data_IF_227653492808
#
_entry.id   IF_227653492808
#
_cell.length_a   1.000
_cell.length_b   1.000
_cell.length_c   1.000
_cell.angle_alpha   90.00
_cell.angle_beta   90.00
_cell.angle_gamma   90.00
#
_symmetry.space_group_name_H-M   'P 1'
#
loop_
_entity.id
_entity.type
_entity.pdbx_description
1 polymer ?
#
# COMPACT_ATOMS: atom_id res chain seq x y z
N UNK A 1 -97.15 9.89 17.06
CA UNK A 1 -95.85 10.24 15.89
C UNK A 1 -94.67 9.97 17.14
N UNK A 2 -94.44 8.75 16.36
CA UNK A 2 -92.51 8.19 17.08
C UNK A 2 -92.26 7.89 16.33
N UNK A 3 -90.50 8.88 16.65
CA UNK A 3 -89.40 9.12 16.14
C UNK A 3 -88.48 8.39 16.98
N UNK A 4 -87.97 6.83 15.95
CA UNK A 4 -86.99 6.47 16.49
C UNK A 4 -85.24 7.27 16.08
N UNK A 5 -84.84 7.19 16.92
CA UNK A 5 -83.65 7.39 16.98
C UNK A 5 -82.60 6.19 16.34
N UNK A 6 -81.55 6.15 15.60
CA UNK A 6 -80.92 4.49 15.48
C UNK A 6 -79.04 5.41 15.60
N UNK A 7 -79.10 4.67 16.69
CA UNK A 7 -77.33 5.38 16.59
C UNK A 7 -76.28 4.35 16.27
N UNK A 8 -75.83 5.34 15.12
CA UNK A 8 -74.62 4.82 14.62
C UNK A 8 -73.71 4.28 15.04
N UNK A 9 -72.92 3.46 15.53
CA UNK A 9 -72.03 3.32 16.09
C UNK A 9 -70.36 3.33 15.17
N UNK A 10 -69.67 4.35 15.01
CA UNK A 10 -68.60 4.38 14.26
C UNK A 10 -67.30 3.51 14.92
N UNK A 11 -66.44 2.66 14.73
CA UNK A 11 -65.44 1.86 14.96
C UNK A 11 -64.67 3.08 14.33
N UNK A 12 -63.96 3.20 14.99
CA UNK A 12 -62.20 4.04 13.89
C UNK A 12 -61.22 2.97 14.43
N UNK A 13 -61.22 2.35 13.10
CA UNK A 13 -60.11 1.17 13.09
C UNK A 13 -58.38 2.32 12.93
N UNK A 14 -57.77 2.39 13.91
CA UNK A 14 -56.69 2.92 13.68
C UNK A 14 -55.57 1.81 12.98
N UNK A 15 -55.15 2.06 11.94
CA UNK A 15 -54.20 1.95 10.91
C UNK A 15 -53.22 2.04 11.70
N UNK A 16 -52.21 1.27 12.43
CA UNK A 16 -50.62 1.47 12.59
C UNK A 16 -50.00 1.02 11.37
N UNK A 17 -49.60 2.15 10.76
CA UNK A 17 -48.97 2.24 9.41
C UNK A 17 -47.22 2.07 9.94
N UNK A 18 -46.68 0.81 10.40
CA UNK A 18 -45.61 0.82 10.96
C UNK A 18 -44.42 0.91 9.59
N UNK A 19 -44.01 2.20 9.72
CA UNK A 19 -42.62 2.45 9.03
C UNK A 19 -41.63 1.74 10.00
N UNK A 20 -41.64 0.63 8.65
CA UNK A 20 -40.17 -0.18 8.97
C UNK A 20 -39.05 0.89 8.20
N UNK A 21 -38.11 1.61 9.15
CA UNK A 21 -37.11 2.46 8.95
C UNK A 21 -35.81 1.29 8.50
N UNK A 22 -35.46 0.38 7.34
CA UNK A 22 -34.51 0.19 6.88
C UNK A 22 -33.46 0.72 7.34
N UNK A 23 -32.87 0.82 8.74
CA UNK A 23 -31.71 1.37 8.57
C UNK A 23 -30.51 0.76 7.99
N UNK A 24 -29.80 1.22 7.02
CA UNK A 24 -28.83 1.33 6.02
C UNK A 24 -27.87 1.56 6.94
N UNK A 25 -27.50 0.59 7.64
CA UNK A 25 -26.39 0.71 8.08
C UNK A 25 -25.36 0.25 7.41
N UNK A 26 -24.58 1.24 7.04
CA UNK A 26 -23.40 1.46 5.99
C UNK A 26 -22.61 0.52 6.73
N UNK A 27 -22.08 -0.47 6.87
CA UNK A 27 -21.17 -1.27 7.73
C UNK A 27 -19.70 -0.29 7.59
N UNK A 28 -18.99 0.22 8.53
CA UNK A 28 -18.04 0.67 8.60
C UNK A 28 -16.89 -0.06 7.27
N UNK A 29 -16.69 0.63 6.43
CA UNK A 29 -15.56 -0.08 6.02
C UNK A 29 -14.34 -0.22 6.49
N UNK A 30 -14.63 -1.80 6.73
CA UNK A 30 -13.50 -2.26 7.72
C UNK A 30 -12.09 -2.18 6.91
N UNK A 31 -11.26 -1.38 7.62
CA UNK A 31 -9.76 -0.90 7.57
C UNK A 31 -8.91 -2.43 7.03
N UNK A 32 -9.05 -2.85 5.93
CA UNK A 32 -8.49 -4.70 5.62
C UNK A 32 -7.33 -4.11 5.48
N UNK A 33 -6.37 -5.20 6.50
CA UNK A 33 -5.20 -5.17 6.74
C UNK A 33 -5.02 -6.57 6.55
N UNK A 34 -3.84 -6.65 5.60
CA UNK A 34 -2.96 -7.86 4.86
C UNK A 34 -1.57 -7.80 5.08
N UNK A 35 -1.63 -8.78 5.79
CA UNK A 35 -0.10 -9.55 7.02
C UNK A 35 0.36 -10.69 6.00
N UNK A 36 1.60 -10.44 5.20
CA UNK A 36 2.65 -11.44 4.66
C UNK A 36 3.79 -11.81 5.27
N UNK A 37 4.24 -12.82 5.32
CA UNK A 37 5.17 -13.46 6.29
C UNK A 37 6.03 -14.28 5.14
N UNK A 38 7.80 -13.81 4.49
CA UNK A 38 8.50 -14.73 4.46
C UNK A 38 9.45 -15.36 4.51
N UNK A 39 9.89 -16.02 3.79
CA UNK A 39 10.90 -16.99 4.85
C UNK A 39 12.31 -16.48 4.80
N UNK A 40 13.26 -16.82 5.55
CA UNK A 40 14.30 -16.19 5.92
C UNK A 40 15.44 -16.13 5.11
N UNK A 41 16.36 -15.60 4.19
CA UNK A 41 17.67 -15.94 3.51
C UNK A 41 17.09 -16.87 2.63
N UNK A 42 15.75 -16.15 1.73
CA UNK A 42 15.66 -16.48 0.17
C UNK A 42 15.30 -15.24 -0.49
N UNK A 43 16.63 -14.84 -0.29
CA UNK A 43 16.64 -13.23 -1.57
C UNK A 43 17.39 -13.86 -2.61
N UNK A 44 16.94 -13.61 -3.86
CA UNK A 44 17.36 -13.95 -5.24
C UNK A 44 18.12 -12.58 -5.65
N UNK A 45 19.81 -12.93 -5.77
CA UNK A 45 20.22 -12.15 -6.40
C UNK A 45 21.33 -12.61 -8.12
N UNK A 46 21.06 -11.77 -8.70
CA UNK A 46 21.30 -11.45 -9.91
C UNK A 46 22.79 -10.93 -10.34
N UNK A 47 23.56 -11.41 -11.48
CA UNK A 47 24.83 -10.81 -11.89
C UNK A 47 24.82 -11.05 -12.71
N UNK A 48 25.15 -10.05 -13.46
CA UNK A 48 25.35 -9.88 -15.38
C UNK A 48 26.79 -9.59 -15.54
N UNK A 49 26.99 -10.49 -16.39
CA UNK A 49 28.76 -10.28 -16.89
C UNK A 49 28.37 -10.82 -18.37
N UNK A 50 29.04 -9.53 -18.85
CA UNK A 50 28.89 -9.33 -20.10
C UNK A 50 29.76 -10.87 -21.07
N UNK A 51 30.19 -12.06 -20.32
CA UNK A 51 30.60 -13.35 -21.15
C UNK A 51 29.62 -14.03 -20.62
N UNK A 52 29.67 -13.83 -19.84
CA UNK A 52 28.64 -15.70 -19.50
C UNK A 52 27.47 -15.16 -18.94
N UNK A 53 27.03 -13.91 -19.36
CA UNK A 53 25.33 -13.64 -19.32
C UNK A 53 25.18 -12.96 -17.80
N UNK A 54 23.47 -13.81 -17.11
CA UNK A 54 22.88 -13.74 -16.40
C UNK A 54 23.14 -14.89 -15.31
N UNK A 55 23.42 -14.39 -14.68
CA UNK A 55 23.67 -15.96 -13.62
C UNK A 55 22.37 -15.19 -12.21
N UNK A 56 21.57 -16.03 -11.64
CA UNK A 56 20.99 -15.84 -10.48
C UNK A 56 20.85 -16.82 -9.57
N UNK A 57 20.65 -16.52 -8.35
CA UNK A 57 20.60 -17.54 -7.21
C UNK A 57 20.09 -17.28 -5.62
N UNK A 58 19.84 -17.91 -5.04
CA UNK A 58 19.48 -17.68 -3.60
C UNK A 58 21.06 -17.66 -2.66
N UNK A 59 21.11 -15.60 -2.41
CA UNK A 59 21.87 -15.62 -1.12
C UNK A 59 21.62 -15.13 0.19
N UNK A 60 21.82 -16.62 0.81
CA UNK A 60 21.10 -16.03 2.65
C UNK A 60 22.17 -15.00 3.26
N UNK A 61 23.15 -14.58 2.73
CA UNK A 61 24.25 -13.52 3.22
C UNK A 61 23.51 -12.01 3.16
N UNK A 62 22.90 -11.71 2.09
CA UNK A 62 22.32 -10.85 1.61
C UNK A 62 20.62 -10.21 3.13
N UNK A 63 21.18 -9.49 3.55
CA UNK A 63 19.83 -9.29 4.64
C UNK A 63 19.25 -7.97 4.32
N UNK A 64 19.36 -7.34 4.18
CA UNK A 64 19.29 -5.57 4.11
C UNK A 64 18.35 -5.48 3.12
N UNK A 65 17.75 -6.14 2.66
CA UNK A 65 16.78 -6.74 1.82
C UNK A 65 15.61 -7.84 1.61
N UNK A 66 16.01 -8.43 2.18
CA UNK A 66 15.49 -9.96 2.96
C UNK A 66 14.39 -9.55 3.93
N UNK A 67 13.09 -9.55 3.55
CA UNK A 67 11.45 -9.21 4.01
C UNK A 67 10.93 -10.35 4.68
N UNK A 68 10.87 -10.11 5.64
CA UNK A 68 10.58 -11.00 6.85
C UNK A 68 8.82 -10.94 7.36
N UNK A 69 8.45 -9.72 6.68
CA UNK A 69 7.34 -9.36 7.19
C UNK A 69 6.48 -8.07 6.32
N UNK A 70 5.75 -7.92 6.10
CA UNK A 70 5.15 -7.41 4.82
C UNK A 70 3.53 -6.92 5.60
N UNK A 71 2.98 -5.70 5.61
CA UNK A 71 1.86 -5.16 6.31
C UNK A 71 1.45 -4.35 5.58
N UNK A 72 -0.06 -4.53 5.05
CA UNK A 72 -0.39 -3.86 3.92
C UNK A 72 -1.66 -2.65 4.82
N UNK A 73 -2.28 -1.72 5.33
CA UNK A 73 -3.18 -1.39 5.69
C UNK A 73 -4.13 -0.38 4.71
N UNK A 74 -5.35 -0.95 4.49
CA UNK A 74 -6.40 0.13 3.63
C UNK A 74 -7.28 0.69 4.72
N UNK A 75 -6.58 1.45 5.15
CA UNK A 75 -7.54 2.60 5.82
C UNK A 75 -8.33 3.39 5.30
N UNK A 76 -9.44 4.09 6.65
CA UNK A 76 -10.61 4.91 6.05
C UNK A 76 -9.75 6.32 5.24
N UNK A 77 -8.91 6.63 5.48
CA UNK A 77 -8.17 8.08 5.40
C UNK A 77 -7.00 7.62 4.18
N UNK A 78 -6.36 6.83 4.66
CA UNK A 78 -5.02 6.25 4.19
C UNK A 78 -4.31 5.03 4.31
N UNK A 79 -3.76 4.71 3.02
CA UNK A 79 -2.70 3.39 3.11
C UNK A 79 -1.79 3.84 3.44
N UNK A 80 -1.20 2.56 3.80
CA UNK A 80 0.25 2.37 4.93
C UNK A 80 0.32 0.93 4.80
N UNK A 81 2.20 0.85 4.12
CA UNK A 81 2.60 -0.30 3.61
C UNK A 81 3.97 -0.25 4.61
N UNK A 82 3.74 -0.85 4.88
CA UNK A 82 5.04 -1.64 6.09
C UNK A 82 5.97 -2.65 5.62
N UNK A 83 7.07 -2.80 5.18
CA UNK A 83 8.06 -3.63 5.34
C UNK A 83 8.93 -4.02 6.44
N UNK A 84 9.40 -4.81 7.17
CA UNK A 84 10.72 -5.56 7.96
C UNK A 84 11.18 -6.66 7.19
N UNK A 85 12.27 -6.09 7.34
CA UNK A 85 13.48 -6.50 7.10
C UNK A 85 14.06 -7.83 8.33
N UNK A 86 15.50 -8.87 7.60
CA UNK A 86 15.98 -9.11 8.35
C UNK A 86 16.85 -8.51 9.22
N UNK A 87 17.76 -7.62 8.57
CA UNK A 87 18.31 -6.89 9.34
C UNK A 87 18.95 -5.85 8.38
N UNK A 88 18.38 -4.96 8.90
CA UNK A 88 18.48 -3.19 7.64
C UNK A 88 19.53 -2.22 8.21
N UNK A 89 20.81 -2.17 7.78
CA UNK A 89 21.92 -1.53 8.31
C UNK A 89 21.50 0.04 7.58
N UNK A 90 22.34 0.83 8.72
CA UNK A 90 22.33 2.44 8.37
C UNK A 90 22.83 2.96 6.89
N UNK A 91 23.80 1.88 6.58
CA UNK A 91 24.43 1.91 5.56
C UNK A 91 24.03 1.50 4.02
N UNK A 92 22.62 0.35 4.30
CA UNK A 92 22.37 -0.12 2.98
C UNK A 92 21.48 0.67 2.25
N UNK A 93 21.39 0.88 0.87
CA UNK A 93 20.49 1.28 -0.27
C UNK A 93 19.71 -0.07 -0.45
N UNK A 94 18.46 0.75 -0.88
CA UNK A 94 17.29 -0.43 -0.93
C UNK A 94 16.28 0.20 -1.78
N UNK A 95 15.42 0.21 -2.13
CA UNK A 95 14.00 0.26 -2.77
C UNK A 95 12.57 -0.73 -2.51
N UNK A 96 11.84 0.29 -2.04
CA UNK A 96 10.86 -0.96 -1.45
C UNK A 96 9.61 -0.61 -2.79
N UNK A 97 9.47 -1.52 -3.61
CA UNK A 97 8.53 -1.07 -4.70
C UNK A 97 7.13 -2.35 -4.33
N UNK A 98 5.78 -1.44 -4.62
CA UNK A 98 4.28 -1.93 -3.67
C UNK A 98 3.97 -1.75 -5.32
N UNK A 99 3.16 -2.80 -6.05
CA UNK A 99 2.15 -2.18 -7.09
C UNK A 99 0.70 -2.97 -6.35
N UNK A 100 0.27 -1.69 -6.48
CA UNK A 100 -1.23 -2.02 -5.96
C UNK A 100 -2.31 -1.91 -7.11
N UNK A 101 -3.46 -3.29 -7.01
CA UNK A 101 -4.37 -3.13 -7.99
C UNK A 101 -5.68 -2.46 -6.71
N UNK A 102 -6.15 -2.11 -7.41
CA UNK A 102 -7.45 -1.64 -6.49
C UNK A 102 -8.47 -1.85 -7.88
N UNK A 103 -9.66 -1.30 -7.68
CA UNK A 103 -10.75 -1.10 -8.54
C UNK A 103 -11.01 0.38 -9.32
N UNK A 104 -10.10 1.35 -9.27
CA UNK A 104 -9.69 2.51 -9.94
C UNK A 104 -8.56 2.67 -10.64
N UNK A 105 -7.77 1.69 -10.68
CA UNK A 105 -6.48 1.56 -11.46
C UNK A 105 -5.15 0.83 -10.96
N UNK A 106 -4.28 0.47 -11.29
CA UNK A 106 -2.89 -0.38 -11.03
C UNK A 106 -2.08 1.36 -10.82
N UNK A 107 -1.03 0.98 -9.66
CA UNK A 107 -0.53 2.00 -9.15
C UNK A 107 0.60 0.79 -8.49
N UNK A 108 1.78 1.86 -9.11
CA UNK A 108 3.37 2.04 -8.24
C UNK A 108 3.30 2.80 -7.31
N UNK A 109 3.88 1.87 -6.17
CA UNK A 109 4.62 2.65 -4.83
C UNK A 109 5.78 2.65 -5.10
N UNK A 110 7.20 3.58 -4.82
CA UNK A 110 8.62 3.25 -4.54
C UNK A 110 8.81 4.00 -2.93
N UNK A 111 9.38 3.38 -2.55
CA UNK A 111 10.04 4.16 -1.63
C UNK A 111 11.28 3.65 -1.66
N UNK A 112 11.97 4.87 -2.16
CA UNK A 112 13.92 4.32 -2.28
C UNK A 112 14.74 5.25 -1.41
N UNK A 113 15.84 4.39 -0.66
CA UNK A 113 16.80 5.23 0.37
C UNK A 113 17.91 5.00 -0.75
N UNK A 114 18.90 5.94 -0.66
CA UNK A 114 19.53 6.38 -0.80
C UNK A 114 20.80 7.27 -0.12
N UNK A 115 22.17 6.97 -0.15
CA UNK A 115 23.22 7.58 1.14
C UNK A 115 23.54 8.58 0.73
N UNK A 116 23.11 9.59 -0.34
CA UNK A 116 22.96 10.82 -1.30
C UNK A 116 22.13 11.85 -0.67
N UNK A 117 20.82 11.05 -0.96
CA UNK A 117 19.76 12.04 -0.90
C UNK A 117 18.79 11.60 0.03
N UNK A 118 19.10 10.92 1.08
CA UNK A 118 18.37 9.90 2.27
C UNK A 118 17.09 9.24 1.42
N UNK A 119 15.76 9.52 1.59
CA UNK A 119 14.97 8.70 1.30
C UNK A 119 13.92 9.34 0.26
N UNK A 120 12.77 8.86 -0.51
CA UNK A 120 12.04 9.39 -1.45
C UNK A 120 10.82 8.33 -1.69
N UNK A 121 9.65 9.06 -1.51
CA UNK A 121 8.70 8.45 -2.09
C UNK A 121 8.29 8.68 -3.12
N UNK A 122 7.47 7.59 -4.21
CA UNK A 122 6.57 8.34 -5.05
C UNK A 122 5.70 7.65 -5.51
N UNK A 123 4.77 8.01 -6.18
CA UNK A 123 3.53 6.77 -6.88
C UNK A 123 3.20 7.67 -8.03
N UNK A 124 2.92 6.23 -8.98
CA UNK A 124 2.97 6.29 -10.09
C UNK A 124 1.80 5.88 -11.06
N UNK A 125 0.79 6.30 -11.46
CA UNK A 125 -0.75 5.74 -12.26
C UNK A 125 0.26 4.76 -13.38
N UNK A 126 0.09 3.82 -13.52
CA UNK A 126 0.37 2.70 -14.56
C UNK A 126 -0.79 2.79 -15.73
N UNK A 127 -1.71 3.05 -15.73
CA UNK A 127 -2.74 3.38 -16.20
C UNK A 127 -2.94 4.50 -17.12
N UNK A 128 -1.75 5.29 -16.94
CA UNK A 128 -1.56 6.87 -17.81
C UNK A 128 -0.12 6.69 -17.72
N UNK A 129 -0.01 7.57 -18.57
CA UNK A 129 1.30 8.33 -19.46
C UNK A 129 1.95 8.84 -18.56
N UNK A 130 1.26 9.84 -17.52
CA UNK A 130 1.58 10.94 -16.68
C UNK A 130 2.82 10.31 -15.76
N UNK A 131 4.05 10.71 -15.33
CA UNK A 131 5.24 10.62 -14.48
C UNK A 131 5.52 11.00 -13.67
N UNK A 132 4.05 10.20 -12.95
CA UNK A 132 3.63 10.10 -11.35
C UNK A 132 2.94 11.07 -10.73
N UNK A 133 2.18 10.66 -9.62
CA UNK A 133 1.05 11.36 -9.28
C UNK A 133 1.70 12.29 -8.17
N UNK A 134 1.65 13.68 -8.08
CA UNK A 134 1.47 14.58 -6.87
C UNK A 134 0.49 14.17 -5.88
N UNK A 135 1.34 13.17 -4.58
CA UNK A 135 0.57 12.82 -3.51
C UNK A 135 0.90 13.88 -2.41
N UNK A 136 0.09 14.81 -2.05
CA UNK A 136 0.55 15.77 -0.78
C UNK A 136 0.17 15.26 0.31
N UNK A 137 0.68 14.78 1.39
CA UNK A 137 1.16 14.48 2.28
C UNK A 137 1.33 12.69 2.83
N UNK A 138 2.21 12.54 1.25
CA UNK A 138 3.21 11.04 1.52
C UNK A 138 3.89 11.44 2.58
N UNK A 139 3.86 10.13 3.40
CA UNK A 139 4.79 9.92 4.87
C UNK A 139 5.57 8.97 4.16
N UNK A 140 7.12 9.19 4.57
CA UNK A 140 7.72 8.02 4.54
C UNK A 140 9.04 8.05 6.01
N UNK A 141 9.08 6.85 5.88
CA UNK A 141 10.49 6.73 7.12
C UNK A 141 10.73 5.33 6.80
N UNK A 142 12.64 5.00 6.72
CA UNK A 142 13.00 3.95 6.68
C UNK A 142 14.02 3.77 8.41
N UNK A 143 13.78 2.83 8.60
CA UNK A 143 14.51 2.63 10.17
C UNK A 143 15.32 1.52 10.23
N UNK A 144 16.83 1.68 10.46
CA UNK A 144 17.83 0.95 10.83
C UNK A 144 17.45 -0.21 12.29
N UNK A 145 16.92 0.74 13.31
CA UNK A 145 17.01 0.47 14.78
C UNK A 145 15.75 -0.79 14.81
N UNK A 146 15.03 -0.57 14.08
CA UNK A 146 13.35 -1.07 13.60
C UNK A 146 13.53 -2.33 12.65
N UNK A 147 14.71 -2.36 11.68
CA UNK A 147 14.52 -2.95 10.04
C UNK A 147 13.43 -2.68 9.83
N UNK A 148 13.21 -1.74 9.35
CA UNK A 148 11.54 -1.21 8.34
C UNK A 148 11.71 -0.53 7.46
N UNK A 149 11.18 -0.56 6.68
CA UNK A 149 10.52 0.59 5.24
C UNK A 149 9.19 0.96 5.38
N UNK A 150 9.01 2.21 5.61
CA UNK A 150 7.29 2.48 5.73
C UNK A 150 7.10 3.80 5.04
N UNK A 151 5.80 3.24 4.24
CA UNK A 151 5.57 4.58 3.54
C UNK A 151 3.53 4.74 3.51
N UNK A 152 3.19 5.59 4.15
CA UNK A 152 2.25 5.86 3.99
C UNK A 152 1.19 7.39 3.38
N UNK A 153 0.41 7.43 2.65
CA UNK A 153 -0.39 8.19 2.11
C UNK A 153 -1.76 8.28 2.01
N UNK A 154 -2.47 9.53 1.55
CA UNK A 154 -3.70 9.40 1.56
C UNK A 154 -4.29 8.93 0.25
N UNK A 155 -6.00 8.02 0.66
CA UNK A 155 -6.10 7.52 -0.39
C UNK A 155 -6.69 7.84 -1.57
N UNK A 156 -6.57 9.31 -1.49
CA UNK A 156 -7.15 10.24 -2.42
C UNK A 156 -5.86 10.65 -3.93
N UNK A 157 -4.40 9.81 -3.51
CA UNK A 157 -3.41 9.63 -4.21
C UNK A 157 -3.68 8.62 -5.30
N UNK A 158 -4.72 8.29 -5.17
CA UNK A 158 -4.96 6.23 -5.62
C UNK A 158 -6.24 6.60 -5.51
N UNK A 159 -7.00 7.46 -6.25
CA UNK A 159 -8.66 7.89 -6.28
C UNK A 159 -9.31 7.00 -5.83
N UNK A 160 -9.18 7.00 -4.28
CA UNK A 160 -10.23 6.85 -3.15
C UNK A 160 -10.70 5.21 -3.00
N UNK A 161 -9.93 4.17 -3.62
CA UNK A 161 -10.42 2.70 -4.05
C UNK A 161 -11.02 2.12 -2.67
N UNK A 162 -11.94 1.16 -3.05
CA UNK A 162 -12.82 0.70 -1.80
C UNK A 162 -12.00 -0.62 -1.85
N UNK A 163 -10.87 -1.30 -2.53
CA UNK A 163 -10.17 -2.37 -1.83
C UNK A 163 -8.93 -1.95 -2.86
N UNK A 164 -7.62 -2.84 -2.42
CA UNK A 164 -6.45 -3.10 -3.01
C UNK A 164 -6.15 -3.91 -2.80
N UNK A 165 -4.98 -4.84 -3.78
CA UNK A 165 -4.39 -6.13 -3.51
C UNK A 165 -2.80 -5.25 -3.94
N UNK A 166 -2.07 -5.96 -2.96
CA UNK A 166 -0.25 -5.58 -2.87
C UNK A 166 0.48 -6.55 -3.22
N UNK A 167 1.37 -6.30 -4.49
CA UNK A 167 2.64 -7.03 -4.63
C UNK A 167 3.64 -5.74 -4.07
N UNK A 168 4.42 -6.87 -3.01
CA UNK A 168 5.51 -5.53 -2.13
C UNK A 168 7.09 -6.31 -2.51
N UNK A 169 7.75 -5.86 -3.49
CA UNK A 169 9.26 -6.67 -3.34
C UNK A 169 10.18 -4.99 -2.81
N UNK A 170 11.29 -6.02 -2.55
CA UNK A 170 12.44 -5.24 -1.85
C UNK A 170 13.39 -5.53 -2.73
N UNK A 171 14.53 -4.03 -3.29
CA UNK A 171 15.58 -4.83 -4.01
C UNK A 171 16.99 -4.09 -3.54
N UNK A 172 17.98 -4.16 -3.69
CA UNK A 172 19.11 -3.87 -2.97
C UNK A 172 19.55 -3.21 -4.68
N UNK A 173 20.44 -1.76 -4.55
CA UNK A 173 21.40 -1.50 -5.89
C UNK A 173 22.94 -0.67 -5.72
N UNK A 174 23.44 -0.82 -6.33
CA UNK A 174 24.75 -0.71 -5.73
C UNK A 174 24.83 0.37 -6.65
N UNK A 175 25.33 1.80 -6.18
CA UNK A 175 25.59 2.98 -7.07
C UNK A 175 26.81 2.81 -7.15
N UNK A 176 27.41 2.59 -8.53
CA UNK A 176 28.79 2.44 -9.38
C UNK A 176 29.01 3.93 -8.97
N UNK A 177 30.23 4.27 -8.19
CA UNK A 177 30.42 5.82 -8.48
C UNK A 177 31.82 5.32 -9.46
N UNK A 178 31.07 5.78 -10.79
CA UNK A 178 32.36 5.74 -11.78
C UNK A 178 33.50 7.01 -11.07
N UNK A 179 34.34 6.06 -11.37
CA UNK A 179 35.67 6.64 -11.55
C UNK A 179 35.88 7.65 -12.22
N UNK A 180 35.53 8.70 -12.55
CA UNK A 180 35.98 9.73 -13.01
C UNK A 180 37.86 9.66 -13.36
N UNK A 181 38.32 8.98 -14.34
CA UNK A 181 39.27 8.72 -14.46
C UNK A 181 39.81 10.20 -15.30
N UNK A 182 40.22 10.87 -14.47
CA UNK A 182 40.62 12.37 -15.08
C UNK A 182 41.84 11.94 -15.58
N UNK A 183 42.20 11.34 -16.66
CA UNK A 183 43.04 11.05 -17.49
C UNK A 183 43.64 12.56 -18.89
N UNK A 184 43.58 13.44 -18.55
CA UNK A 184 43.93 14.29 -19.58
C UNK A 184 45.69 15.13 -19.09
N UNK A 185 46.10 14.02 -19.41
CA UNK A 185 47.53 14.57 -20.00
C UNK A 185 47.47 15.28 -21.68
#
# INVERSE_FOLDING_TARGET
>A
MSRSFAFLRTTAGAALTGAVMLGLTAAPASADREVFRDARGDVVTSTFSEVDGEASGIDPTVTGTDAVRTVVKHGDRRIRIKVRLRDLRAKDQGTMTAVLKTNEGLYLVTLMRTPLWGSTADIVDLDSDEEGIACPGIQQSISAKKDRFLVSFPRSCVSRPRWIRAMVSMSEFEIIQGETENDFS
#
